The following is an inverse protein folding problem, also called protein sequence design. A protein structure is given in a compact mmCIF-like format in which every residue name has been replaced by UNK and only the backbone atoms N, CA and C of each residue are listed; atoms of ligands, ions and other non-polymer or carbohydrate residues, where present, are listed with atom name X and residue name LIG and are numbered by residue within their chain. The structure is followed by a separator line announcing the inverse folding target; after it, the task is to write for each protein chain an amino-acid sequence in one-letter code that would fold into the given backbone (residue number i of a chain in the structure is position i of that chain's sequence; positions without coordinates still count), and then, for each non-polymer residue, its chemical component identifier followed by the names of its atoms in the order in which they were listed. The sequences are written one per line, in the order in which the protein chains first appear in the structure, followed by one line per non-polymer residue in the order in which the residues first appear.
data_IF_615576766282
#
_entry.id   IF_615576766282
#
_cell.length_a   1.000
_cell.length_b   1.000
_cell.length_c   1.000
_cell.angle_alpha   90.00
_cell.angle_beta   90.00
_cell.angle_gamma   90.00
#
_symmetry.space_group_name_H-M   'P 1'
#
loop_
_entity.id
_entity.type
_entity.pdbx_description
1 polymer ?
#
# COMPACT_ATOMS: atom_id res chain seq x y z
N UNK A 1 2.02 8.24 -18.69
CA UNK A 1 3.03 7.70 -18.64
C UNK A 1 3.63 8.17 -17.00
N UNK A 2 3.00 8.84 -16.31
CA UNK A 2 3.16 8.85 -15.00
C UNK A 2 2.47 8.27 -14.06
N UNK A 3 1.62 7.57 -14.29
CA UNK A 3 1.23 6.23 -13.30
C UNK A 3 1.94 5.12 -12.83
N UNK A 4 3.15 4.69 -14.36
CA UNK A 4 3.94 3.96 -14.40
C UNK A 4 5.18 3.73 -13.90
N UNK A 5 5.53 5.20 -13.76
CA UNK A 5 6.97 5.92 -12.79
C UNK A 5 6.31 5.74 -11.21
N UNK A 6 5.07 6.24 -11.04
CA UNK A 6 4.81 6.56 -9.79
C UNK A 6 4.34 4.78 -9.13
N UNK A 7 3.93 3.92 -10.32
CA UNK A 7 4.05 2.83 -9.60
C UNK A 7 5.48 1.82 -9.14
N UNK A 8 6.76 2.07 -10.27
CA UNK A 8 7.86 1.73 -10.04
C UNK A 8 8.11 2.56 -8.77
N UNK A 9 8.51 3.87 -8.64
CA UNK A 9 8.45 4.36 -7.36
C UNK A 9 8.07 3.73 -5.89
N UNK A 10 6.57 3.11 -5.96
CA UNK A 10 6.08 2.92 -4.92
C UNK A 10 7.00 1.19 -4.69
N UNK A 11 6.74 0.53 -5.48
CA UNK A 11 7.76 -0.93 -5.72
C UNK A 11 9.10 -0.30 -5.16
N UNK A 12 9.76 0.68 -5.43
CA UNK A 12 11.16 0.62 -4.93
C UNK A 12 11.30 1.05 -3.47
N UNK A 13 10.23 1.74 -2.93
CA UNK A 13 10.02 2.15 -1.82
C UNK A 13 9.75 1.20 -0.65
N UNK A 14 9.00 0.36 -1.20
CA UNK A 14 8.49 -0.72 -0.65
C UNK A 14 10.12 -1.46 -0.09
N UNK A 15 10.67 -1.93 -1.13
CA UNK A 15 11.66 -3.09 -1.51
C UNK A 15 12.90 -2.31 -0.85
N UNK A 16 13.28 -1.14 -0.85
CA UNK A 16 14.05 -0.58 0.30
C UNK A 16 13.96 -1.10 2.19
N UNK A 17 12.69 -0.78 2.14
CA UNK A 17 12.38 -1.41 3.35
C UNK A 17 12.35 -3.16 3.73
N UNK A 18 11.82 -3.68 2.82
CA UNK A 18 12.11 -4.99 2.81
C UNK A 18 13.06 -5.57 1.44
N UNK A 19 14.03 -5.71 1.37
CA UNK A 19 14.71 -5.89 0.05
C UNK A 19 14.88 -7.26 -0.52
N UNK A 20 14.07 -8.37 0.70
CA UNK A 20 14.15 -9.67 -0.12
C UNK A 20 12.54 -10.17 -0.36
N UNK A 21 11.31 -9.06 -0.26
CA UNK A 21 10.31 -9.05 -0.66
C UNK A 21 10.62 -9.23 -2.40
N UNK A 22 9.49 -9.58 -2.81
CA UNK A 22 9.38 -9.99 -4.31
C UNK A 22 8.02 -9.55 -4.77
N UNK A 23 7.91 -8.34 -5.73
CA UNK A 23 7.22 -7.61 -5.95
C UNK A 23 6.08 -8.26 -7.20
N UNK A 24 4.94 -8.00 -6.83
CA UNK A 24 3.83 -8.91 -7.85
C UNK A 24 2.82 -7.62 -8.03
N UNK A 25 2.88 -7.59 -9.69
CA UNK A 25 2.07 -6.46 -10.30
C UNK A 25 0.88 -7.12 -11.16
N UNK A 26 0.60 -8.32 -11.09
CA UNK A 26 -0.71 -8.98 -11.68
C UNK A 26 -1.88 -7.95 -11.35
N UNK A 27 -2.81 -8.03 -12.41
CA UNK A 27 -4.26 -7.07 -11.59
C UNK A 27 -4.57 -7.83 -10.53
N UNK A 28 -4.90 -7.28 -9.29
CA UNK A 28 -5.74 -8.54 -8.18
C UNK A 28 -6.77 -9.07 -8.72
N UNK A 29 -8.03 -8.73 -9.62
CA UNK A 29 -8.93 -9.08 -10.30
C UNK A 29 -9.27 -10.45 -10.49
N UNK A 30 -7.96 -11.36 -11.21
CA UNK A 30 -7.49 -11.81 -11.98
C UNK A 30 -6.87 -13.15 -10.81
N UNK A 31 -6.57 -12.43 -9.42
CA UNK A 31 -6.25 -13.52 -8.51
C UNK A 31 -7.10 -13.98 -7.47
N UNK A 32 -7.32 -15.52 -7.22
CA UNK A 32 -8.51 -15.96 -6.35
C UNK A 32 -8.94 -15.42 -4.89
N UNK A 33 -7.94 -15.27 -4.46
CA UNK A 33 -7.32 -14.93 -3.38
C UNK A 33 -7.79 -13.19 -2.80
N UNK A 34 -7.27 -12.45 -4.03
CA UNK A 34 -7.52 -11.00 -3.64
C UNK A 34 -8.80 -10.56 -4.71
N UNK A 35 -9.57 -10.86 -5.53
CA UNK A 35 -10.42 -10.58 -6.46
C UNK A 35 -11.82 -9.69 -5.43
N UNK A 36 -11.80 -10.22 -4.50
CA UNK A 36 -12.79 -9.27 -3.37
C UNK A 36 -12.44 -7.93 -2.83
N UNK A 37 -11.09 -7.55 -3.05
CA UNK A 37 -10.64 -6.69 -3.06
C UNK A 37 -10.00 -5.50 -3.95
N UNK A 38 -10.95 -5.80 -5.21
CA UNK A 38 -10.29 -5.36 -6.37
C UNK A 38 -11.09 -4.32 -6.30
N UNK A 39 -10.64 -2.40 -6.29
CA UNK A 39 -11.04 -1.29 -6.08
C UNK A 39 -10.72 -1.47 -7.65
N UNK A 40 -12.38 -0.49 -8.50
CA UNK A 40 -11.38 0.67 -9.56
C UNK A 40 -10.65 1.49 -9.67
N UNK A 41 -10.92 2.33 -8.34
CA UNK A 41 -10.14 3.46 -8.23
C UNK A 41 -8.79 3.39 -7.18
N UNK A 42 -8.38 1.95 -7.19
CA UNK A 42 -7.16 2.00 -6.47
C UNK A 42 -5.78 1.40 -7.07
N UNK A 43 -4.96 1.53 -6.95
CA UNK A 43 -3.24 1.02 -7.14
C UNK A 43 -3.32 -0.10 -6.15
N UNK A 44 -2.87 -1.04 -6.67
CA UNK A 44 -2.75 -2.48 -6.26
C UNK A 44 -1.49 -3.36 -6.29
N UNK A 45 -0.83 -3.42 -5.02
CA UNK A 45 0.02 -3.96 -4.74
C UNK A 45 0.73 -4.95 -4.28
N UNK A 46 1.22 -6.33 -4.68
CA UNK A 46 1.72 -7.39 -4.12
C UNK A 46 2.76 -7.41 -3.48
N UNK A 47 3.38 -8.23 -2.38
CA UNK A 47 4.82 -8.39 -2.41
C UNK A 47 5.11 -9.58 -1.68
N UNK A 48 5.78 -10.47 -1.82
CA UNK A 48 5.82 -11.97 -1.53
C UNK A 48 7.38 -11.65 -0.93
N UNK A 49 7.04 -12.39 0.71
CA UNK A 49 8.57 -12.55 1.42
C UNK A 49 9.05 -14.26 1.54
N UNK A 50 10.11 -14.49 1.66
CA UNK A 50 10.65 -15.67 1.19
C UNK A 50 10.10 -16.68 2.43
N UNK A 51 8.58 -16.87 2.51
CA UNK A 51 8.34 -17.80 3.81
C UNK A 51 7.94 -16.56 4.62
N UNK A 52 7.23 -17.06 5.74
CA UNK A 52 6.57 -16.25 6.73
C UNK A 52 7.80 -15.56 6.97
N UNK A 53 7.28 -14.24 7.35
CA UNK A 53 8.11 -13.55 8.56
C UNK A 53 7.25 -13.11 9.57
N UNK A 54 7.90 -14.03 10.81
CA UNK A 54 8.04 -13.66 12.30
C UNK A 54 7.66 -12.15 12.27
N UNK A 55 8.46 -11.38 12.18
CA UNK A 55 8.39 -10.03 12.53
C UNK A 55 7.23 -8.89 11.86
N UNK A 56 6.77 -9.85 11.16
CA UNK A 56 6.21 -8.67 10.31
C UNK A 56 3.98 -9.72 10.53
N UNK A 57 4.67 -10.61 11.14
CA UNK A 57 3.09 -12.28 11.06
C UNK A 57 2.71 -12.12 9.85
N UNK A 58 3.07 -12.44 8.92
CA UNK A 58 2.42 -12.39 7.58
C UNK A 58 3.43 -13.23 6.24
N UNK A 59 3.34 -13.58 5.53
CA UNK A 59 3.81 -14.13 3.96
C UNK A 59 3.76 -12.92 2.67
N UNK A 60 2.81 -12.31 2.88
CA UNK A 60 2.57 -11.32 1.63
C UNK A 60 2.42 -10.35 2.61
N UNK A 61 2.49 -8.96 1.81
CA UNK A 61 2.05 -7.54 1.57
C UNK A 61 1.20 -7.60 0.64
N UNK A 62 0.13 -6.83 0.85
CA UNK A 62 -1.06 -6.25 -0.22
C UNK A 62 -1.12 -5.47 0.67
N UNK A 63 -1.05 -4.57 -0.51
CA UNK A 63 -1.27 -2.33 -0.32
C UNK A 63 -1.78 -2.12 -1.50
N UNK A 64 -2.86 -1.15 -1.14
CA UNK A 64 -3.73 -0.80 -1.72
C UNK A 64 -3.59 0.45 -1.86
N UNK A 65 -3.31 1.39 -2.83
CA UNK A 65 -3.32 3.08 -2.83
C UNK A 65 -4.67 3.58 -3.20
N UNK A 66 -5.51 4.32 -2.87
CA UNK A 66 -6.91 5.07 -2.95
C UNK A 66 -6.44 6.18 -3.70
N UNK A 67 -6.47 6.87 -4.67
CA UNK A 67 -6.00 7.72 -5.27
C UNK A 67 -7.39 8.84 -5.81
N UNK A 68 -7.16 10.19 -5.85
CA UNK A 68 -8.70 10.40 -6.05
C UNK A 68 -8.80 10.82 -7.02
N UNK A 69 -9.75 10.62 -7.29
CA UNK A 69 -10.92 10.14 -9.42
C UNK A 69 -10.69 11.37 -9.36
N UNK A 70 -9.61 12.37 -10.08
CA UNK A 70 -9.84 13.65 -11.14
C UNK A 70 -10.26 13.35 -12.26
N UNK A 71 -11.23 14.20 -13.32
CA UNK A 71 -11.64 13.71 -14.47
C UNK A 71 -10.97 14.72 -15.51
N UNK A 72 -9.79 14.67 -15.25
CA UNK A 72 -8.56 15.56 -16.16
C UNK A 72 -7.43 14.76 -15.69
N UNK A 73 -7.15 14.15 -16.47
CA UNK A 73 -5.62 13.56 -16.94
C UNK A 73 -4.08 13.51 -16.02
N UNK A 74 -4.30 14.47 -14.95
CA UNK A 74 -3.29 14.52 -13.68
C UNK A 74 -3.47 13.34 -13.17
N UNK A 75 -2.35 12.94 -12.22
CA UNK A 75 -1.79 12.05 -11.22
C UNK A 75 -2.51 12.25 -10.22
N UNK A 76 -4.20 11.83 -9.93
CA UNK A 76 -4.73 11.83 -8.60
C UNK A 76 -3.38 11.72 -7.33
N UNK A 77 -4.19 12.16 -6.37
CA UNK A 77 -3.30 12.16 -4.94
C UNK A 77 -4.00 11.41 -3.85
N UNK A 78 -3.03 10.76 -3.32
CA UNK A 78 -3.17 9.70 -2.63
C UNK A 78 -4.15 10.45 -1.46
N UNK A 79 -5.05 8.84 -1.28
CA UNK A 79 -6.29 9.33 -0.45
C UNK A 79 -6.41 8.49 1.03
N UNK A 80 -5.98 7.76 0.82
CA UNK A 80 -5.70 6.56 1.81
C UNK A 80 -5.07 5.18 1.55
N UNK A 81 -3.89 4.63 2.66
CA UNK A 81 -3.36 3.34 2.03
C UNK A 81 -4.02 2.60 2.88
N UNK A 82 -3.94 1.09 2.06
CA UNK A 82 -4.38 0.19 3.12
C UNK A 82 -3.60 -0.99 2.63
N UNK A 83 -3.09 -1.47 3.84
CA UNK A 83 -1.77 -2.29 3.38
C UNK A 83 -2.50 -3.88 4.78
N UNK A 84 -2.37 -5.08 3.87
CA UNK A 84 -2.97 -6.04 4.64
C UNK A 84 -1.93 -7.56 4.68
N UNK A 85 -1.71 -7.87 6.10
CA UNK A 85 -0.42 -9.06 6.20
C UNK A 85 -1.47 -10.29 5.58
N UNK A 86 -0.90 -10.80 4.73
CA UNK A 86 -1.31 -11.80 4.01
C UNK A 86 -0.69 -13.15 4.55
N UNK A 87 -1.24 -14.47 4.70
CA UNK A 87 -1.02 -15.75 4.81
C UNK A 87 -1.83 -16.60 4.18
N UNK A 88 -1.63 -18.13 3.72
CA UNK A 88 -2.42 -18.87 3.30
C UNK A 88 -3.56 -19.05 3.71
N UNK A 89 -3.80 -18.79 5.29
CA UNK A 89 -5.38 -19.20 6.01
C UNK A 89 -6.02 -17.66 5.53
N UNK A 90 -5.45 -16.59 4.72
CA UNK A 90 -6.02 -15.18 4.62
C UNK A 90 -5.64 -14.44 5.94
N UNK A 91 -6.34 -12.89 5.78
CA UNK A 91 -5.78 -11.90 6.22
C UNK A 91 -5.67 -11.93 7.74
N UNK A 92 -4.33 -11.84 8.21
CA UNK A 92 -3.70 -11.90 9.77
C UNK A 92 -3.58 -10.52 10.41
N UNK A 93 -3.50 -9.09 9.48
CA UNK A 93 -3.54 -8.16 9.88
C UNK A 93 -3.52 -7.13 9.00
N UNK A 94 -4.40 -6.01 9.14
CA UNK A 94 -4.85 -4.85 8.53
C UNK A 94 -3.82 -3.34 8.81
N UNK A 95 -3.85 -2.46 7.92
CA UNK A 95 -3.01 -0.91 8.70
C UNK A 95 -4.11 -0.12 7.39
N UNK A 96 -4.75 0.92 8.44
CA UNK A 96 -5.74 1.73 7.17
C UNK A 96 -4.90 3.37 7.56
N UNK A 97 -4.76 3.89 6.67
CA UNK A 97 -4.33 5.29 7.07
C UNK A 97 -5.78 6.37 7.25
N UNK A 98 -6.54 5.39 7.13
CA UNK A 98 -8.21 6.33 7.43
C UNK A 98 -8.01 6.08 8.99
N UNK A 99 -8.48 7.00 9.61
CA UNK A 99 -8.21 6.94 11.24
C UNK A 99 -6.81 6.80 11.90
N UNK A 100 -6.37 5.93 12.65
CA UNK A 100 -5.74 5.46 13.72
C UNK A 100 -4.22 5.37 13.48
N UNK A 101 -3.95 5.03 12.00
CA UNK A 101 -3.08 4.39 11.40
C UNK A 101 -2.23 3.22 12.43
N UNK A 102 -3.17 2.48 12.95
CA UNK A 102 -2.69 1.11 14.13
C UNK A 102 -3.20 -0.11 12.93
N UNK A 103 -2.23 -1.04 13.16
CA UNK A 103 -2.15 -2.35 12.67
C UNK A 103 -3.42 -3.33 13.75
N UNK A 104 -4.59 -3.50 12.90
CA UNK A 104 -5.92 -3.97 13.39
C UNK A 104 -6.02 -5.23 12.82
N UNK A 105 -5.69 -6.79 13.89
CA UNK A 105 -6.20 -8.23 13.20
C UNK A 105 -5.70 -9.16 14.60
N UNK A 106 -5.61 -10.90 14.27
CA UNK A 106 -5.58 -11.78 14.96
C UNK A 106 -3.65 -11.45 15.19
N UNK A 107 -3.07 -11.33 14.21
CA UNK A 107 -1.68 -11.76 14.60
C UNK A 107 -0.82 -10.04 14.11
N UNK A 108 -0.31 -9.26 15.11
CA UNK A 108 -0.10 -7.65 14.79
C UNK A 108 1.73 -8.06 14.49
N UNK A 109 2.34 -6.92 13.43
CA UNK A 109 3.67 -7.07 13.25
C UNK A 109 4.08 -6.56 15.08
N UNK A 110 5.35 -6.78 14.78
CA UNK A 110 6.36 -6.36 15.86
C UNK A 110 6.28 -4.97 16.26
N UNK A 111 6.62 -4.09 17.17
CA UNK A 111 6.50 -2.50 17.47
C UNK A 111 7.48 -2.01 16.34
N UNK A 112 8.56 -2.31 16.30
CA UNK A 112 9.54 -1.62 15.49
C UNK A 112 9.08 -1.65 13.99
N UNK A 113 8.43 -2.95 13.78
CA UNK A 113 7.88 -3.35 12.16
C UNK A 113 6.74 -2.06 12.14
N UNK A 114 6.01 -2.01 13.05
CA UNK A 114 4.51 -1.21 12.49
C UNK A 114 5.47 0.41 12.17
N UNK A 115 6.33 0.92 13.37
CA UNK A 115 7.19 1.57 12.62
C UNK A 115 7.43 2.13 11.36
N UNK A 116 7.83 0.93 10.70
CA UNK A 116 8.58 1.16 9.58
C UNK A 116 7.36 0.85 8.12
N UNK A 117 6.20 0.02 8.44
CA UNK A 117 5.14 0.37 7.90
C UNK A 117 4.64 1.68 7.89
N UNK A 118 4.43 2.44 9.04
CA UNK A 118 3.54 3.60 9.13
C UNK A 118 4.81 4.33 8.60
N UNK A 119 6.12 4.27 8.25
CA UNK A 119 6.95 5.23 7.73
C UNK A 119 6.53 4.88 6.24
N UNK A 120 6.82 3.58 5.50
CA UNK A 120 6.34 3.47 4.11
C UNK A 120 4.72 3.96 3.97
N UNK A 121 3.71 4.01 5.06
CA UNK A 121 2.46 4.96 4.57
C UNK A 121 2.97 6.40 4.37
N UNK A 122 3.37 7.01 5.28
CA UNK A 122 3.93 8.23 5.15
C UNK A 122 4.85 8.78 3.81
N UNK A 123 6.01 7.67 3.30
CA UNK A 123 6.31 8.16 2.10
C UNK A 123 5.98 7.97 0.53
N UNK A 124 4.89 6.92 0.82
CA UNK A 124 3.70 7.26 -0.28
C UNK A 124 2.83 7.91 -0.38
N UNK A 125 2.63 8.92 0.69
CA UNK A 125 1.85 10.60 0.29
C UNK A 125 2.83 11.12 -0.48
N UNK A 126 3.97 11.09 0.71
CA UNK A 126 4.92 12.19 -0.38
C UNK A 126 5.29 12.08 -1.57
N UNK A 127 5.02 10.53 -2.25
CA UNK A 127 5.11 9.96 -3.58
C UNK A 127 3.71 10.78 -4.58
N UNK A 128 2.79 10.43 -3.75
CA UNK A 128 1.49 11.14 -4.58
C UNK A 128 0.55 12.16 -3.42
N UNK A 129 1.83 13.38 -4.06
CA UNK A 129 1.25 14.64 -3.02
C UNK A 129 0.11 15.38 -3.66
N UNK A 130 -0.83 15.76 -2.58
CA UNK A 130 -1.95 16.77 -2.95
C UNK A 130 -1.40 17.99 -3.80
N UNK A 131 -1.96 18.39 -4.76
CA UNK A 131 -1.33 19.77 -5.45
C UNK A 131 -2.10 20.96 -4.45
N UNK A 132 -0.86 21.58 -3.95
CA UNK A 132 -1.31 22.66 -3.03
C UNK A 132 -2.00 23.46 -4.32
N UNK A 133 -3.58 23.82 -4.64
CA UNK A 133 -3.90 24.52 -5.42
C UNK A 133 -5.28 25.23 -4.46
N UNK A 134 -4.98 25.95 -3.26
CA UNK A 134 -5.77 27.68 -3.21
C UNK A 134 -5.04 28.24 -2.13
N UNK A 135 -4.28 29.34 -2.69
CA UNK A 135 -3.81 30.22 -1.76
C UNK A 135 -3.86 31.73 -2.51
N UNK A 136 -4.27 31.90 -3.34
CA UNK A 136 -4.51 33.54 -3.64
C UNK A 136 -5.69 33.77 -3.69
N UNK A 137 -6.08 34.81 -2.38
CA UNK A 137 -7.04 35.28 -2.04
C UNK A 137 -6.50 36.50 -2.64
N UNK A 138 -7.51 37.77 -2.92
CA UNK A 138 -7.05 38.92 -3.97
C UNK A 138 -6.48 40.41 -3.10
#
# INVERSE_FOLDING_TARGET
MEQAQALASAVTLVRRHFPAATPNLRPWRDDAQTRQWSEPESIDLAFHFPGWSPRLQCRSLLIQLRLSSDDQERQGHLLGVLMRGMTYEGERWRLATVGDWQPAGSHLPQPDQVKQLRKICKDLFELFPADATNGTVP
#
